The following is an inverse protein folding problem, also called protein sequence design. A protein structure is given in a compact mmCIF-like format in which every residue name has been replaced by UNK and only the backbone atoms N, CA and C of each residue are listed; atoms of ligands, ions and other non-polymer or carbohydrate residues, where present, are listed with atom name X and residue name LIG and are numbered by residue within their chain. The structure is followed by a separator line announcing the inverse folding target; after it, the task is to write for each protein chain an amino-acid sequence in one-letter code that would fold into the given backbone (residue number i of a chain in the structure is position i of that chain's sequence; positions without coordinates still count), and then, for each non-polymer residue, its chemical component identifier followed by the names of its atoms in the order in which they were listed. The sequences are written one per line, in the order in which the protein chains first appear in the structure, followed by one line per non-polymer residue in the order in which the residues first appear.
data_IF_821919652683
#
_entry.id   IF_821919652683
#
_cell.length_a   1.000
_cell.length_b   1.000
_cell.length_c   1.000
_cell.angle_alpha   90.00
_cell.angle_beta   90.00
_cell.angle_gamma   90.00
#
_symmetry.space_group_name_H-M   'P 1'
#
loop_
_entity.id
_entity.type
_entity.pdbx_description
1 polymer ?
#
# COMPACT_ATOMS: atom_id res chain seq x y z
N UNK A 1 20.75 -15.46 -6.20
CA UNK A 1 19.37 -16.21 -6.26
C UNK A 1 18.28 -15.78 -5.50
N UNK A 2 17.23 -15.30 -6.26
CA UNK A 2 16.08 -14.54 -5.64
C UNK A 2 15.06 -16.07 -5.15
N UNK A 3 14.69 -15.96 -3.57
CA UNK A 3 14.17 -17.11 -3.30
C UNK A 3 12.25 -16.54 -3.85
N UNK A 4 11.79 -17.68 -4.29
CA UNK A 4 10.54 -17.52 -5.03
C UNK A 4 9.64 -17.20 -3.61
N UNK A 5 8.57 -16.24 -4.22
CA UNK A 5 7.41 -16.27 -3.41
C UNK A 5 6.77 -17.23 -3.17
N UNK A 6 6.59 -17.95 -1.12
CA UNK A 6 5.37 -18.70 -0.99
C UNK A 6 4.17 -18.33 -1.06
N UNK A 7 3.06 -19.56 -1.96
CA UNK A 7 1.87 -18.54 -1.30
C UNK A 7 1.29 -18.24 -0.96
N UNK A 8 1.79 -18.24 0.33
CA UNK A 8 1.11 -17.20 1.30
C UNK A 8 1.19 -15.76 1.08
N UNK A 9 2.79 -15.52 0.68
CA UNK A 9 3.19 -14.25 0.08
C UNK A 9 2.45 -13.82 -0.70
N UNK A 10 2.03 -14.55 -1.88
CA UNK A 10 1.48 -14.49 -3.23
C UNK A 10 -0.08 -13.65 -2.97
N UNK A 11 -0.72 -14.36 -2.15
CA UNK A 11 -2.01 -14.17 -1.33
C UNK A 11 -2.06 -13.06 -1.02
N UNK A 12 -1.11 -12.90 -0.17
CA UNK A 12 -0.90 -11.36 0.97
C UNK A 12 -0.64 -10.47 0.14
N UNK A 13 0.13 -10.29 -0.71
CA UNK A 13 0.46 -9.33 -2.03
C UNK A 13 -1.14 -9.05 -2.65
N UNK A 14 -1.71 -9.70 -3.05
CA UNK A 14 -3.19 -9.59 -3.46
C UNK A 14 -3.96 -8.95 -2.71
N UNK A 15 -4.10 -9.32 -1.34
CA UNK A 15 -5.62 -8.96 0.14
C UNK A 15 -4.59 -7.73 -0.07
N UNK A 16 -3.50 -7.52 0.39
CA UNK A 16 -2.84 -5.77 0.47
C UNK A 16 -3.12 -4.85 -0.47
N UNK A 17 -2.74 -5.11 -1.47
CA UNK A 17 -2.45 -4.33 -2.51
C UNK A 17 -4.22 -4.12 -3.22
N UNK A 18 -5.16 -4.73 -3.06
CA UNK A 18 -6.79 -4.27 -2.99
C UNK A 18 -6.72 -3.66 -1.95
N UNK A 19 -6.89 -3.82 -0.66
CA UNK A 19 -7.33 -3.26 0.40
C UNK A 19 -6.33 -1.88 0.35
N UNK A 20 -5.15 -1.35 0.44
CA UNK A 20 -4.55 -0.10 0.63
C UNK A 20 -5.27 0.38 -1.06
N UNK A 21 -4.98 0.26 -1.91
CA UNK A 21 -6.11 0.62 -3.28
C UNK A 21 -6.94 1.44 -3.20
N UNK A 22 -8.09 0.38 -2.31
CA UNK A 22 -9.31 0.78 -1.84
C UNK A 22 -9.30 2.36 -0.92
N UNK A 23 -8.47 2.03 0.23
CA UNK A 23 -7.53 2.69 1.21
C UNK A 23 -7.75 4.09 0.48
N UNK A 24 -6.50 4.60 -0.18
CA UNK A 24 -6.03 5.51 -0.66
C UNK A 24 -7.12 6.20 -2.03
N UNK A 25 -7.83 5.08 -2.41
CA UNK A 25 -8.87 5.63 -3.09
C UNK A 25 -9.80 6.94 -2.83
N UNK A 26 -10.33 6.35 -1.55
CA UNK A 26 -11.32 6.56 -0.53
C UNK A 26 -10.75 8.45 -0.11
N UNK A 27 -9.31 8.36 0.36
CA UNK A 27 -8.74 9.32 1.14
C UNK A 27 -9.33 10.42 -0.32
N UNK A 28 -8.43 10.19 -1.38
CA UNK A 28 -7.97 11.02 -2.69
C UNK A 28 -9.90 11.79 -2.65
N UNK A 29 -11.05 10.65 -2.90
CA UNK A 29 -11.87 10.89 -3.20
C UNK A 29 -12.78 12.29 -1.86
N UNK A 30 -12.35 12.09 -0.35
CA UNK A 30 -12.54 12.76 0.32
C UNK A 30 -11.70 13.83 0.44
N UNK A 31 -10.63 14.07 0.21
CA UNK A 31 -9.37 15.46 -0.19
C UNK A 31 -10.27 16.17 -1.50
N UNK A 32 -9.82 17.33 -1.15
CA UNK A 32 -9.80 18.27 -2.60
C UNK A 32 -9.03 18.38 -3.67
N UNK A 33 -8.19 17.37 -3.21
CA UNK A 33 -7.42 17.04 -4.66
C UNK A 33 -7.91 16.79 -5.98
N UNK A 34 -7.79 17.20 -6.75
CA UNK A 34 -8.42 17.32 -8.31
C UNK A 34 -7.25 16.82 -8.72
N UNK A 35 -7.94 16.06 -10.18
CA UNK A 35 -6.85 15.47 -11.31
C UNK A 35 -5.62 14.51 -10.67
N UNK A 36 -5.90 13.99 -9.90
CA UNK A 36 -4.61 13.09 -8.68
C UNK A 36 -4.93 11.52 -9.11
N UNK A 37 -4.56 11.01 -9.79
CA UNK A 37 -4.51 9.89 -10.13
C UNK A 37 -3.35 8.68 -9.35
N UNK A 38 -3.75 8.18 -8.70
CA UNK A 38 -2.71 6.63 -7.99
C UNK A 38 -2.91 5.71 -8.23
N UNK A 39 -2.48 4.53 -8.73
CA UNK A 39 -2.43 3.63 -8.98
C UNK A 39 -1.86 2.79 -7.86
N UNK A 40 -2.07 1.44 -7.53
CA UNK A 40 -0.84 0.22 -6.82
C UNK A 40 -0.55 -0.49 -7.76
N UNK A 41 0.52 -0.30 -7.80
CA UNK A 41 1.26 -0.90 -9.36
C UNK A 41 1.75 -2.89 -8.76
N UNK A 42 1.90 -2.84 -7.43
CA UNK A 42 3.14 -4.24 -6.99
C UNK A 42 2.53 -3.71 -5.46
N UNK A 43 2.78 -5.11 -4.60
CA UNK A 43 2.90 -5.64 -3.21
C UNK A 43 3.90 -6.49 -3.40
N UNK A 44 5.05 -6.13 -2.28
CA UNK A 44 5.35 -7.25 -2.17
C UNK A 44 5.97 -7.51 -0.59
N UNK A 45 5.51 -8.56 -0.13
CA UNK A 45 5.68 -8.80 1.11
C UNK A 45 6.56 -9.69 1.54
N UNK A 46 7.50 -9.21 2.50
CA UNK A 46 9.24 -10.11 2.52
C UNK A 46 8.40 -11.75 3.83
N UNK A 47 9.23 -12.36 3.56
CA UNK A 47 8.92 -13.86 3.53
C UNK A 47 8.36 -14.06 5.34
N UNK A 48 9.08 -13.03 6.03
CA UNK A 48 8.99 -12.59 7.55
C UNK A 48 7.51 -12.24 8.21
N UNK A 49 6.97 -11.46 6.48
CA UNK A 49 5.65 -10.54 6.66
C UNK A 49 5.59 -9.61 7.58
N UNK A 50 6.92 -8.82 7.58
CA UNK A 50 7.50 -8.11 8.56
C UNK A 50 7.00 -6.95 7.68
N UNK A 51 7.29 -6.05 6.56
CA UNK A 51 7.61 -5.11 5.66
C UNK A 51 6.45 -6.02 4.38
N UNK A 52 5.91 -4.58 3.88
CA UNK A 52 5.49 -4.74 3.19
C UNK A 52 5.46 -3.64 1.64
N UNK A 53 6.42 -3.96 0.67
CA UNK A 53 6.99 -3.17 -0.57
C UNK A 53 5.63 -2.83 -0.89
N UNK A 54 5.30 -1.67 -1.08
CA UNK A 54 3.98 -0.76 -1.59
C UNK A 54 4.38 -0.13 -2.69
N UNK A 55 4.68 -0.36 -4.32
CA UNK A 55 5.02 0.28 -5.64
C UNK A 55 3.57 1.37 -5.67
N UNK A 56 3.74 2.39 -5.90
CA UNK A 56 2.79 3.00 -6.74
C UNK A 56 3.53 3.99 -7.90
N UNK A 57 1.84 4.29 -8.74
CA UNK A 57 2.30 4.79 -9.97
C UNK A 57 1.58 6.02 -9.81
N UNK A 58 2.01 7.49 -9.80
CA UNK A 58 1.33 8.88 -9.44
C UNK A 58 1.13 10.03 -10.31
N UNK A 59 -0.06 9.89 -11.06
CA UNK A 59 -0.19 11.11 -12.29
C UNK A 59 -1.11 11.88 -11.46
N UNK A 60 -0.41 13.61 -12.09
CA UNK A 60 0.25 13.80 -12.82
C UNK A 60 1.72 13.56 -12.21
N UNK A 61 2.75 14.10 -13.22
CA UNK A 61 4.39 13.44 -12.67
C UNK A 61 4.76 14.47 -11.19
N UNK A 62 4.23 15.55 -12.12
CA UNK A 62 4.80 16.96 -10.88
C UNK A 62 4.39 16.71 -9.52
N UNK A 63 3.46 16.05 -9.51
CA UNK A 63 2.76 15.80 -8.01
C UNK A 63 3.23 14.52 -7.48
N UNK A 64 3.63 13.87 -8.00
CA UNK A 64 4.25 12.46 -7.30
C UNK A 64 5.12 12.29 -6.00
N UNK A 65 6.00 13.18 -6.30
CA UNK A 65 6.99 13.53 -5.04
C UNK A 65 6.30 14.07 -3.86
N UNK A 66 5.75 14.88 -3.79
CA UNK A 66 4.72 15.46 -2.98
C UNK A 66 3.55 14.05 -2.64
N UNK A 67 3.05 13.76 -3.24
CA UNK A 67 2.10 12.76 -2.57
C UNK A 67 2.64 11.53 -1.91
N UNK A 68 3.38 11.00 -2.76
CA UNK A 68 4.38 9.77 -2.07
C UNK A 68 4.96 9.98 -0.74
N UNK A 69 5.11 11.42 -0.79
CA UNK A 69 5.91 12.03 0.63
C UNK A 69 4.64 11.91 1.92
N UNK A 70 3.70 11.88 1.42
CA UNK A 70 2.07 12.63 2.16
C UNK A 70 1.94 11.31 2.25
N UNK A 71 2.11 10.25 0.97
CA UNK A 71 2.16 8.34 1.87
C UNK A 71 2.70 8.39 2.73
N UNK A 72 4.25 8.76 3.24
CA UNK A 72 5.22 8.23 3.70
C UNK A 72 4.37 8.56 4.92
N UNK A 73 4.14 10.31 5.21
CA UNK A 73 3.98 10.52 6.40
C UNK A 73 3.02 10.12 7.52
N UNK A 74 1.63 9.44 6.61
CA UNK A 74 0.90 8.53 6.97
C UNK A 74 0.49 7.48 6.93
N UNK A 75 1.90 6.85 6.79
CA UNK A 75 1.53 5.18 6.40
C UNK A 75 1.20 4.62 7.98
N UNK A 76 1.22 5.27 8.82
CA UNK A 76 0.89 4.85 10.30
C UNK A 76 -0.68 4.68 10.44
N UNK A 77 -1.32 5.54 9.85
CA UNK A 77 -2.41 5.55 9.68
C UNK A 77 -3.36 4.78 8.89
N UNK A 78 -2.36 4.50 7.90
CA UNK A 78 -2.64 3.78 6.80
C UNK A 78 -2.48 2.04 6.72
N UNK A 79 -1.88 1.63 8.00
CA UNK A 79 -1.38 0.25 8.27
C UNK A 79 -2.95 0.36 9.60
N UNK A 80 -2.80 1.07 10.00
CA UNK A 80 -3.82 0.73 10.93
C UNK A 80 -5.25 0.89 10.62
N UNK A 81 -5.52 1.33 9.24
CA UNK A 81 -6.70 1.09 8.68
C UNK A 81 -6.83 -0.02 8.17
N UNK A 82 -5.46 -0.55 7.82
CA UNK A 82 -5.71 -1.61 6.98
C UNK A 82 -5.56 -2.74 8.20
N UNK A 83 -4.89 -2.91 9.29
CA UNK A 83 -5.36 -3.61 9.80
C UNK A 83 -6.88 -3.91 10.36
N UNK A 84 -7.90 -2.66 10.46
CA UNK A 84 -8.78 -2.77 10.89
C UNK A 84 -9.94 -4.15 9.80
N UNK A 85 -9.38 -3.70 8.71
CA UNK A 85 -9.70 -4.40 7.08
C UNK A 85 -9.75 -5.87 7.77
N UNK A 86 -8.19 -5.88 8.05
CA UNK A 86 -7.64 -7.40 7.43
C UNK A 86 -7.47 -8.33 9.16
N UNK A 87 -7.84 -7.77 10.36
CA UNK A 87 -7.69 -8.14 10.87
C UNK A 87 -8.19 -9.47 11.73
N UNK A 88 -9.55 -10.04 10.66
CA UNK A 88 -9.79 -11.49 10.86
C UNK A 88 -8.82 -12.30 9.91
N UNK A 89 -7.79 -12.13 9.04
CA UNK A 89 -7.20 -12.39 8.18
C UNK A 89 -5.66 -12.66 8.63
N UNK A 90 -5.41 -11.56 9.42
CA UNK A 90 -3.85 -11.41 9.47
C UNK A 90 -3.73 -10.81 11.23
N UNK A 91 -2.82 -12.23 11.43
CA UNK A 91 -2.82 -12.00 13.12
C UNK A 91 -1.77 -10.22 13.27
N UNK A 92 -0.78 -10.21 12.20
CA UNK A 92 0.30 -9.35 12.10
C UNK A 92 -0.01 -8.33 10.74
N UNK A 93 -0.07 -7.30 11.06
CA UNK A 93 -0.21 -6.18 9.84
C UNK A 93 1.37 -5.77 9.17
N UNK A 94 2.20 -5.66 8.47
CA UNK A 94 3.12 -5.53 7.80
C UNK A 94 3.66 -4.12 7.97
N UNK A 95 4.63 -3.76 8.35
CA UNK A 95 5.16 -2.12 7.85
C UNK A 95 5.22 -1.78 6.69
N UNK A 96 4.59 -0.80 6.24
CA UNK A 96 4.53 -0.26 4.66
C UNK A 96 5.35 0.79 4.41
N UNK A 97 5.67 0.54 3.22
CA UNK A 97 6.94 1.17 2.02
C UNK A 97 6.79 1.55 1.00
N UNK A 98 6.78 2.40 0.86
CA UNK A 98 6.19 3.05 -0.29
C UNK A 98 7.07 3.49 -1.24
N UNK A 99 7.27 3.42 -2.62
CA UNK A 99 7.68 3.30 -3.74
C UNK A 99 7.59 3.79 -5.08
N UNK A 100 7.99 4.65 -6.07
CA UNK A 100 7.66 4.80 -7.21
C UNK A 100 7.94 4.09 -8.15
#
# INVERSE_FOLDING_TARGET
MEKQETPRQKKLNTVIQQEIASLIQNAIRKSSISNLMVSITKVKVTPDISMAKVYVSIFPNNKANDYLENLRINKGQLKYDLSQKLKFQLRKIPELSFYL
#
